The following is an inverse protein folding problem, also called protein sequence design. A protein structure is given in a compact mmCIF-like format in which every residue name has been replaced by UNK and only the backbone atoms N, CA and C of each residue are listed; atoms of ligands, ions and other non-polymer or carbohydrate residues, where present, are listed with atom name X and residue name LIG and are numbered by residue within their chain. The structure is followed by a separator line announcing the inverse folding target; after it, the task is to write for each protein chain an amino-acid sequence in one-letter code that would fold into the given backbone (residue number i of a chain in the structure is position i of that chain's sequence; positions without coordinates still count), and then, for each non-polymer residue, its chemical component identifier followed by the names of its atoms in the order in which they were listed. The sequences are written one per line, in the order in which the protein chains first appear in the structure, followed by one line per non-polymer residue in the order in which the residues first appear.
data_IF_007547923173
#
_entry.id   IF_007547923173
#
_cell.length_a   1.000
_cell.length_b   1.000
_cell.length_c   1.000
_cell.angle_alpha   90.00
_cell.angle_beta   90.00
_cell.angle_gamma   90.00
#
_symmetry.space_group_name_H-M   'P 1'
#
loop_
_entity.id
_entity.type
_entity.pdbx_description
1 polymer ?
#
# COMPACT_ATOMS: atom_id res chain seq x y z
N UNK A 1 12.76 -29.66 -3.89
CA UNK A 1 12.88 -28.33 -4.27
C UNK A 1 13.08 -27.58 -3.52
N UNK A 2 13.74 -26.54 -3.63
CA UNK A 2 13.94 -25.74 -2.50
C UNK A 2 13.04 -24.00 -3.06
N UNK A 3 12.05 -23.90 -2.21
CA UNK A 3 11.17 -22.57 -2.47
C UNK A 3 12.44 -21.61 -2.09
N UNK A 4 13.44 -20.75 -3.58
CA UNK A 4 13.66 -19.77 -3.05
C UNK A 4 12.40 -18.68 -2.62
N UNK A 5 12.73 -17.98 -1.35
CA UNK A 5 12.26 -16.83 -0.58
C UNK A 5 12.27 -15.87 -1.72
N UNK A 6 11.81 -15.50 -2.43
CA UNK A 6 12.07 -13.91 -3.45
C UNK A 6 11.69 -13.26 -2.12
N UNK A 7 13.01 -12.24 -2.07
CA UNK A 7 12.16 -11.47 -1.28
C UNK A 7 11.61 -10.43 -2.38
N UNK A 8 10.25 -9.80 -1.25
CA UNK A 8 9.01 -9.20 -2.43
C UNK A 8 9.45 -7.99 -2.25
N UNK A 9 9.14 -7.33 -3.37
CA UNK A 9 9.19 -6.31 -4.30
C UNK A 9 8.33 -4.96 -3.45
N UNK A 10 8.42 -3.80 -3.41
CA UNK A 10 7.90 -2.75 -3.20
C UNK A 10 6.54 -2.49 -3.60
N UNK A 11 6.29 -2.73 -4.99
CA UNK A 11 4.94 -3.07 -5.51
C UNK A 11 4.21 -3.52 -4.88
N UNK A 12 5.23 -5.32 -4.65
CA UNK A 12 4.25 -6.61 -3.97
C UNK A 12 3.82 -6.30 -2.81
N UNK A 13 4.65 -5.58 -2.08
CA UNK A 13 4.07 -4.87 -0.93
C UNK A 13 2.87 -4.29 -0.70
N UNK A 14 3.08 -2.54 -1.48
CA UNK A 14 2.04 -1.64 -1.69
C UNK A 14 0.98 -2.36 -1.78
N UNK A 15 0.76 -3.48 -2.97
CA UNK A 15 -0.17 -4.23 -3.52
C UNK A 15 -1.34 -5.33 -2.35
N UNK A 16 -0.57 -5.76 -1.21
CA UNK A 16 -1.37 -6.30 -0.12
C UNK A 16 -1.84 -5.72 0.69
N UNK A 17 -0.73 -4.84 1.38
CA UNK A 17 -1.10 -4.05 2.22
C UNK A 17 -2.29 -3.39 2.02
N UNK A 18 -2.51 -2.76 0.91
CA UNK A 18 -3.82 -1.55 0.54
C UNK A 18 -5.25 -2.96 0.10
N UNK A 19 -4.79 -3.89 -0.14
CA UNK A 19 -5.55 -5.06 -0.64
C UNK A 19 -6.26 -4.63 -2.40
N UNK A 20 -4.87 -4.07 -2.82
CA UNK A 20 -5.04 -3.85 -4.54
C UNK A 20 -4.58 -4.75 -5.95
N UNK A 21 -4.64 -4.54 -6.21
CA UNK A 21 -4.23 -5.01 -7.50
C UNK A 21 -3.34 -4.38 -8.80
N UNK A 22 -2.01 -4.42 -8.79
CA UNK A 22 -1.27 -3.91 -9.47
C UNK A 22 -1.75 -3.22 -11.09
N UNK A 23 -2.92 -3.46 -11.30
CA UNK A 23 -3.58 -2.69 -12.51
C UNK A 23 -4.21 -1.27 -11.61
N UNK A 24 -4.77 -1.87 -10.64
CA UNK A 24 -5.19 -0.74 -9.53
C UNK A 24 -4.25 0.31 -9.18
N UNK A 25 -2.62 -0.16 -8.97
CA UNK A 25 -1.84 1.06 -8.36
C UNK A 25 -1.06 1.63 -9.66
N UNK A 26 -1.60 1.03 -10.96
CA UNK A 26 -0.54 1.76 -11.92
C UNK A 26 -1.78 3.00 -12.32
N UNK A 27 -3.35 2.15 -12.06
CA UNK A 27 -4.50 3.61 -12.06
C UNK A 27 -4.30 5.12 -11.46
N UNK A 28 -4.11 4.18 -9.47
CA UNK A 28 -4.02 5.64 -8.72
C UNK A 28 -2.68 6.48 -9.01
N UNK A 29 -1.01 5.94 -9.67
CA UNK A 29 -0.41 6.43 -9.63
C UNK A 29 -0.99 7.07 -11.15
N UNK A 30 -1.28 7.10 -11.31
CA UNK A 30 -1.33 7.25 -13.48
C UNK A 30 -0.03 6.68 -14.09
N UNK A 31 0.22 5.57 -13.67
CA UNK A 31 1.96 5.07 -14.49
C UNK A 31 1.26 3.59 -15.25
N UNK A 32 1.96 3.68 -15.90
CA UNK A 32 1.58 2.52 -17.33
C UNK A 32 1.66 1.09 -16.39
N UNK A 33 0.87 0.22 -16.28
CA UNK A 33 1.08 -1.09 -16.06
C UNK A 33 2.35 -2.14 -16.34
N UNK A 34 3.35 -1.47 -17.37
CA UNK A 34 4.25 -2.18 -17.73
C UNK A 34 4.81 -1.84 -16.92
N UNK A 35 5.31 -0.59 -16.48
CA UNK A 35 6.64 0.20 -15.11
C UNK A 35 6.07 -0.63 -14.46
N UNK A 36 5.13 -0.75 -13.91
CA UNK A 36 4.45 -1.65 -12.57
C UNK A 36 5.10 -2.79 -12.38
N UNK A 37 4.28 -3.79 -13.66
CA UNK A 37 5.27 -4.94 -13.37
C UNK A 37 6.97 -5.11 -13.61
N UNK A 38 7.40 -4.26 -14.30
CA UNK A 38 8.64 -4.47 -14.30
C UNK A 38 9.59 -4.34 -12.79
N UNK A 39 8.83 -3.19 -11.96
CA UNK A 39 9.45 -2.79 -10.74
C UNK A 39 8.88 -3.82 -9.63
N UNK A 40 7.90 -4.41 -9.94
CA UNK A 40 7.28 -5.75 -8.98
C UNK A 40 8.50 -6.85 -9.50
N UNK A 41 8.91 -7.21 -10.44
CA UNK A 41 10.03 -8.41 -11.17
C UNK A 41 11.12 -7.97 -10.74
N UNK A 42 11.93 -6.61 -10.26
CA UNK A 42 13.14 -6.43 -9.28
C UNK A 42 13.60 -5.47 -10.38
N UNK A 43 13.25 -4.42 -11.46
CA UNK A 43 13.78 -3.30 -11.78
C UNK A 43 13.87 -2.21 -11.09
N UNK A 44 14.95 -1.79 -11.12
CA UNK A 44 15.08 -0.43 -10.54
C UNK A 44 13.92 0.41 -10.04
N UNK A 45 13.16 0.80 -9.07
CA UNK A 45 12.21 1.81 -8.59
C UNK A 45 12.75 3.65 -9.62
N UNK A 46 11.91 4.25 -10.08
CA UNK A 46 12.59 6.08 -10.08
C UNK A 46 12.05 6.61 -8.44
N UNK A 47 13.22 7.07 -8.04
CA UNK A 47 13.05 7.74 -6.77
C UNK A 47 11.39 8.50 -6.12
N UNK A 48 11.33 9.37 -7.07
CA UNK A 48 9.49 9.77 -6.95
C UNK A 48 8.40 8.48 -7.12
N UNK A 49 8.76 7.57 -7.49
CA UNK A 49 8.09 6.55 -7.65
C UNK A 49 7.99 5.58 -5.90
N UNK A 50 9.51 5.39 -5.97
CA UNK A 50 9.74 4.71 -4.46
C UNK A 50 9.33 5.88 -3.22
N UNK A 51 9.57 6.80 -3.16
CA UNK A 51 8.83 8.05 -2.55
C UNK A 51 7.17 8.02 -2.38
N UNK A 52 6.35 7.96 -3.28
CA UNK A 52 5.00 7.67 -3.67
C UNK A 52 4.29 6.45 -3.27
N UNK A 53 4.82 5.21 -3.22
CA UNK A 53 5.10 3.91 -2.83
C UNK A 53 4.88 4.05 -1.29
N UNK A 54 6.07 4.58 -0.56
CA UNK A 54 6.44 4.42 0.46
C UNK A 54 5.05 5.22 1.50
N UNK A 55 4.91 6.65 1.00
CA UNK A 55 3.78 7.50 1.27
C UNK A 55 2.39 7.00 1.65
N UNK A 56 2.09 5.72 0.39
CA UNK A 56 1.24 5.11 0.06
C UNK A 56 0.88 3.65 1.27
N UNK A 57 1.79 3.65 1.82
CA UNK A 57 1.85 2.23 3.31
C UNK A 57 1.55 3.29 4.14
N UNK A 58 2.99 4.05 4.27
CA UNK A 58 2.08 5.19 5.58
C UNK A 58 0.87 5.81 5.92
N UNK A 59 0.91 5.94 4.66
CA UNK A 59 -0.88 6.70 5.16
C UNK A 59 -2.02 5.41 5.50
N UNK A 60 -1.59 4.43 4.84
CA UNK A 60 -2.51 2.87 5.08
C UNK A 60 -2.32 2.92 6.68
N UNK A 61 -1.14 2.50 7.06
CA UNK A 61 -0.95 2.59 8.71
C UNK A 61 -1.57 3.59 9.66
N UNK A 62 -1.52 4.61 9.13
CA UNK A 62 -2.01 6.23 9.28
C UNK A 62 -3.45 5.56 9.83
N UNK A 63 -4.07 5.49 8.67
CA UNK A 63 -5.18 5.46 8.73
C UNK A 63 -6.21 3.92 9.41
N UNK A 64 -5.33 3.10 9.13
CA UNK A 64 -5.84 1.80 10.79
C UNK A 64 -5.09 2.29 11.90
N UNK A 65 -4.13 3.29 12.48
CA UNK A 65 -4.44 3.68 13.80
C UNK A 65 -5.31 4.93 14.21
N UNK A 66 -6.00 5.57 13.67
CA UNK A 66 -6.38 6.61 13.29
C UNK A 66 -8.24 6.02 13.45
N UNK A 67 -8.69 4.82 12.79
CA UNK A 67 -9.70 3.92 12.63
C UNK A 67 -9.79 2.96 14.57
N UNK A 68 -9.06 3.01 14.71
CA UNK A 68 -8.88 2.21 16.36
C UNK A 68 -9.08 3.36 16.84
N UNK A 69 -8.98 4.21 16.96
CA UNK A 69 -8.94 5.63 17.81
C UNK A 69 -10.99 6.07 17.40
N UNK A 70 -11.34 6.19 16.18
CA UNK A 70 -12.40 6.59 15.88
C UNK A 70 -13.21 4.89 16.72
N UNK A 71 -13.23 3.85 16.62
CA UNK A 71 -14.20 2.70 16.98
C UNK A 71 -13.80 2.59 18.17
N UNK A 72 -12.82 3.40 18.87
CA UNK A 72 -12.86 3.48 20.56
C UNK A 72 -13.78 4.47 21.21
N UNK A 73 -13.23 5.64 20.45
CA UNK A 73 -14.56 6.82 20.64
C UNK A 73 -15.72 7.06 20.58
N UNK A 74 -16.24 5.87 19.62
CA UNK A 74 -17.65 5.71 19.34
C UNK A 74 -17.70 4.70 20.27
N UNK A 75 -16.97 3.63 20.87
CA UNK A 75 -17.36 2.89 22.12
C UNK A 75 -17.98 3.50 23.29
N UNK A 76 -17.04 4.66 23.38
CA UNK A 76 -17.25 5.17 24.44
C UNK A 76 -18.40 6.51 24.77
N UNK A 77 -19.19 6.39 24.00
CA UNK A 77 -20.24 7.27 23.44
C UNK A 77 -19.57 8.62 23.28
N UNK A 78 -17.99 8.53 23.44
CA UNK A 78 -17.71 10.44 23.21
C UNK A 78 -18.20 11.21 22.00
N UNK A 79 -17.61 10.23 20.85
CA UNK A 79 -18.59 10.57 19.65
C UNK A 79 -19.71 9.62 19.03
N UNK A 80 -21.21 10.38 19.10
CA UNK A 80 -22.36 10.05 18.35
C UNK A 80 -22.20 10.40 16.72
N UNK A 81 -21.62 9.04 16.13
CA UNK A 81 -22.12 8.91 14.30
C UNK A 81 -23.94 9.48 14.02
N UNK A 82 -23.82 10.40 13.90
CA UNK A 82 -25.35 11.14 13.48
C UNK A 82 -25.10 10.16 12.21
#
# INVERSE_FOLDING_TARGET
MKEEQKEKSMVQKVCEELGISQSELARRLDIGRSSISKWSNGEKIPSVAQVALELMLENNEQKQKLKIIDDFTTLLGIRNKK
#
